data_IF_388021095747
#
_entry.id   IF_388021095747
#
_cell.length_a   1.000
_cell.length_b   1.000
_cell.length_c   1.000
_cell.angle_alpha   90.00
_cell.angle_beta   90.00
_cell.angle_gamma   90.00
#
_symmetry.space_group_name_H-M   'P 1'
#
loop_
_entity.id
_entity.type
_entity.pdbx_description
1 polymer ?
#
# COMPACT_ATOMS: atom_id res chain seq x y z
N UNK A 1 11.27 17.03 24.54
CA UNK A 1 10.18 16.59 23.63
C UNK A 1 9.58 15.18 24.62
N UNK A 2 8.32 15.31 25.01
CA UNK A 2 7.59 13.70 25.68
C UNK A 2 7.63 12.73 24.35
N UNK A 3 8.32 11.92 24.70
CA UNK A 3 8.56 10.48 24.33
C UNK A 3 6.61 9.84 23.50
N UNK A 4 6.26 10.39 22.58
CA UNK A 4 5.33 9.87 22.09
C UNK A 4 5.31 8.31 21.66
N UNK A 5 4.72 7.70 22.17
CA UNK A 5 4.30 5.98 21.64
C UNK A 5 4.32 6.53 20.67
N UNK A 6 5.36 5.29 19.91
CA UNK A 6 5.05 5.16 18.50
C UNK A 6 3.33 4.72 17.80
N UNK A 7 2.63 4.40 18.71
CA UNK A 7 1.23 3.74 18.33
C UNK A 7 -0.13 5.18 18.38
N UNK A 8 1.08 6.11 18.89
CA UNK A 8 -0.08 7.26 18.84
C UNK A 8 0.53 8.43 17.53
N UNK A 9 1.81 8.13 16.85
CA UNK A 9 2.49 8.69 15.52
C UNK A 9 1.93 7.98 14.06
N UNK A 10 1.33 6.48 14.18
CA UNK A 10 1.43 6.07 12.93
C UNK A 10 0.12 4.85 12.99
N UNK A 11 -0.39 4.31 12.31
CA UNK A 11 -1.56 3.19 12.48
C UNK A 11 -0.81 2.00 10.90
N UNK A 12 -0.58 1.15 10.89
CA UNK A 12 -0.75 0.38 9.96
C UNK A 12 -1.90 0.08 9.54
N UNK A 13 -2.37 0.61 7.80
CA UNK A 13 -4.06 0.34 7.50
C UNK A 13 -3.60 -0.56 6.37
N UNK A 14 -3.75 -1.72 6.89
CA UNK A 14 -4.21 -3.17 5.15
C UNK A 14 -5.44 -2.84 4.52
N UNK A 15 -5.77 -2.13 3.22
CA UNK A 15 -7.09 -2.03 2.40
C UNK A 15 -6.82 -3.58 1.96
N UNK A 16 -8.31 -4.19 2.37
CA UNK A 16 -8.83 -5.07 2.17
C UNK A 16 -10.21 -5.01 1.32
N UNK A 17 -10.78 -6.21 1.02
CA UNK A 17 -12.16 -6.80 0.54
C UNK A 17 -12.78 -8.06 0.94
N UNK A 18 -14.15 -8.27 1.33
CA UNK A 18 -14.38 -9.58 1.21
C UNK A 18 -13.58 -10.76 0.01
N UNK A 19 -13.50 -10.47 -1.01
CA UNK A 19 -13.34 -11.11 -2.40
C UNK A 19 -11.72 -11.53 -2.17
N UNK A 20 -11.04 -10.79 -1.42
CA UNK A 20 -9.76 -11.23 -0.99
C UNK A 20 -9.35 -11.48 0.41
N UNK A 21 -10.41 -11.92 1.11
CA UNK A 21 -10.36 -12.11 2.57
C UNK A 21 -9.39 -13.53 2.81
N UNK A 22 -9.07 -14.33 1.86
CA UNK A 22 -9.19 -15.47 2.08
C UNK A 22 -7.07 -15.41 2.06
N UNK A 23 -6.87 -14.25 1.73
CA UNK A 23 -5.22 -13.78 1.77
C UNK A 23 -4.99 -13.25 2.74
N UNK A 24 -5.93 -12.85 3.78
CA UNK A 24 -5.78 -12.01 5.24
C UNK A 24 -4.79 -13.17 6.19
N UNK A 25 -5.30 -14.62 6.05
CA UNK A 25 -4.66 -15.48 7.17
C UNK A 25 -3.53 -15.66 6.60
N UNK A 26 -2.57 -15.81 5.67
CA UNK A 26 -1.63 -15.84 4.64
C UNK A 26 -0.56 -14.42 5.11
N UNK A 27 -1.76 -12.82 5.15
CA UNK A 27 -1.17 -12.15 5.21
C UNK A 27 -0.45 -12.11 6.74
N UNK A 28 -1.09 -12.10 7.59
CA UNK A 28 -1.05 -12.14 9.13
C UNK A 28 -0.07 -13.20 9.40
N UNK A 29 -0.15 -14.11 8.72
CA UNK A 29 1.65 -15.12 9.03
C UNK A 29 2.57 -15.15 9.00
N UNK A 30 2.77 -14.50 7.90
CA UNK A 30 3.93 -13.75 7.29
C UNK A 30 3.94 -12.42 8.23
N UNK A 31 3.16 -11.80 8.63
CA UNK A 31 3.09 -10.57 9.58
C UNK A 31 3.60 -10.23 10.70
N UNK A 32 3.21 -11.82 11.19
CA UNK A 32 3.68 -12.21 12.61
C UNK A 32 5.22 -12.49 12.87
N UNK A 33 5.27 -13.22 11.84
CA UNK A 33 6.90 -14.37 11.57
C UNK A 33 7.73 -12.95 11.11
N UNK A 34 7.56 -11.60 10.88
CA UNK A 34 8.35 -10.94 9.98
C UNK A 34 8.38 -9.72 10.42
N UNK A 35 7.56 -9.13 11.45
CA UNK A 35 7.38 -8.38 12.11
C UNK A 35 6.66 -8.56 13.15
N UNK A 36 7.02 -9.29 14.01
CA UNK A 36 6.47 -9.52 15.51
C UNK A 36 6.66 -8.03 16.68
N UNK A 37 7.67 -7.27 16.27
CA UNK A 37 7.80 -6.47 17.31
C UNK A 37 6.75 -4.60 16.39
N UNK A 38 6.23 -4.81 15.65
CA UNK A 38 5.71 -3.86 15.41
C UNK A 38 5.42 -3.10 16.25
N UNK A 39 5.41 -1.82 16.25
CA UNK A 39 5.41 -0.59 17.16
C UNK A 39 3.50 -0.01 17.10
N UNK A 40 3.30 -0.52 15.79
CA UNK A 40 1.79 0.81 15.49
C UNK A 40 0.62 -0.40 15.18
N UNK A 41 -0.49 0.35 15.66
CA UNK A 41 -1.63 -0.55 15.66
C UNK A 41 -2.21 -1.35 13.92
N UNK A 42 -2.28 -2.33 13.70
CA UNK A 42 -2.97 -2.93 12.54
C UNK A 42 -4.33 -3.10 12.56
N UNK A 43 -4.52 -2.22 11.60
CA UNK A 43 -5.93 -2.30 11.34
C UNK A 43 -6.12 -2.57 9.74
N UNK A 44 -7.22 -3.91 9.38
CA UNK A 44 -7.88 -3.54 8.59
C UNK A 44 -9.27 -3.26 8.23
N UNK A 45 -9.40 -2.51 6.67
CA UNK A 45 -10.54 -2.30 6.52
C UNK A 45 -11.38 -3.21 5.30
N UNK A 46 -12.34 -3.70 5.24
CA UNK A 46 -13.44 -4.17 4.25
C UNK A 46 -14.64 -4.39 4.34
N UNK A 47 -15.56 -4.78 3.83
CA UNK A 47 -16.67 -4.70 3.72
C UNK A 47 -17.88 -5.35 4.84
N UNK A 48 -17.06 -6.59 5.51
CA UNK A 48 -17.65 -7.92 6.63
C UNK A 48 -16.36 -7.75 7.33
N UNK A 49 -17.30 -8.57 8.69
CA UNK A 49 -16.29 -8.86 9.59
C UNK A 49 -15.77 -7.89 10.96
N UNK A 50 -15.97 -7.16 10.80
CA UNK A 50 -15.92 -6.12 11.82
C UNK A 50 -17.26 -6.01 12.94
N UNK A 51 -16.78 -6.36 14.53
CA UNK A 51 -17.78 -5.91 15.32
C UNK A 51 -17.84 -4.65 15.66
N UNK A 52 -19.18 -3.88 15.58
CA UNK A 52 -19.14 -2.80 15.92
C UNK A 52 -18.56 -1.97 17.30
N UNK A 53 -17.63 -3.13 17.97
CA UNK A 53 -17.10 -3.32 19.22
C UNK A 53 -16.01 -3.49 18.94
N UNK A 54 -15.11 -3.83 18.04
CA UNK A 54 -13.39 -3.88 17.88
C UNK A 54 -12.44 -4.89 18.39
N UNK A 55 -13.05 -6.29 18.72
CA UNK A 55 -12.17 -7.14 18.99
C UNK A 55 -11.63 -7.88 17.53
N UNK A 56 -10.04 -7.89 18.44
CA UNK A 56 -9.29 -9.09 17.50
C UNK A 56 -9.62 -10.34 16.67
N UNK A 57 -10.74 -10.26 15.93
CA UNK A 57 -11.45 -11.35 15.98
C UNK A 57 -10.82 -12.49 14.52
N UNK A 58 -10.45 -12.01 13.89
CA UNK A 58 -9.41 -12.75 12.86
C UNK A 58 -8.02 -11.99 12.71
N UNK A 59 -6.95 -11.68 13.57
CA UNK A 59 -5.65 -11.45 13.93
C UNK A 59 -5.19 -10.12 13.63
N UNK A 60 -6.09 -8.98 13.42
CA UNK A 60 -5.75 -7.55 13.41
C UNK A 60 -6.16 -7.05 15.03
N UNK A 61 -5.37 -5.95 15.19
CA UNK A 61 -5.58 -5.19 16.68
C UNK A 61 -6.94 -4.74 16.06
N UNK A 62 -7.54 -4.08 15.15
CA UNK A 62 -8.61 -3.79 14.67
C UNK A 62 -9.37 -3.88 13.04
N UNK A 63 -10.78 -4.44 13.07
CA UNK A 63 -11.12 -4.48 11.42
C UNK A 63 -12.50 -3.16 11.49
N UNK A 64 -11.66 -2.43 9.96
CA UNK A 64 -13.13 -1.35 10.20
C UNK A 64 -13.76 -2.11 9.04
N UNK A 65 -15.34 -2.41 9.36
CA UNK A 65 -16.29 -2.76 8.63
C UNK A 65 -16.84 -1.97 8.13
N UNK A 66 -16.87 -1.62 6.70
CA UNK A 66 -17.54 -0.42 5.81
C UNK A 66 -19.13 -0.89 5.59
N UNK A 67 -19.75 -2.36 5.89
CA UNK A 67 -20.86 -2.42 4.92
C UNK A 67 -20.39 -2.45 3.46
N UNK A 68 -21.45 -2.99 2.69
CA UNK A 68 -21.38 -3.29 1.19
C UNK A 68 -21.70 -1.86 0.55
N UNK A 69 -20.82 -2.29 -0.67
CA UNK A 69 -21.50 -1.47 -2.07
C UNK A 69 -20.18 -0.25 -2.57
N UNK A 70 -19.54 0.14 -1.17
CA UNK A 70 -18.51 1.25 -1.42
C UNK A 70 -17.32 0.79 -2.51
N UNK A 71 -17.24 2.06 -2.96
CA UNK A 71 -15.92 1.47 -3.91
C UNK A 71 -14.44 1.30 -2.74
N UNK A 72 -13.05 1.26 -3.70
CA UNK A 72 -12.33 1.02 -2.93
C UNK A 72 -11.80 2.08 -1.77
N UNK A 73 -11.69 2.89 -2.78
CA UNK A 73 -11.27 5.08 -1.89
C UNK A 73 -11.83 5.21 -1.21
N UNK A 74 -13.64 4.77 -1.46
CA UNK A 74 -14.86 5.35 -0.28
C UNK A 74 -14.37 4.66 0.75
N UNK A 75 -13.95 2.97 1.09
CA UNK A 75 -13.87 2.05 2.26
C UNK A 75 -12.31 2.66 2.88
N UNK A 76 -11.08 3.41 2.08
CA UNK A 76 -9.98 3.82 2.63
C UNK A 76 -10.22 5.01 3.45
N UNK A 77 -11.38 6.15 2.55
CA UNK A 77 -11.47 7.18 3.14
C UNK A 77 -12.37 7.12 4.77
N UNK A 78 -13.35 6.23 4.72
CA UNK A 78 -13.98 5.70 5.69
C UNK A 78 -13.37 5.12 7.09
N UNK A 79 -12.34 4.62 6.58
CA UNK A 79 -11.08 3.68 7.07
C UNK A 79 -10.54 4.85 8.51
N UNK A 80 -10.11 6.17 7.20
CA UNK A 80 -9.12 7.15 7.83
C UNK A 80 -9.89 8.25 8.67
N UNK A 81 -10.89 8.10 8.14
CA UNK A 81 -12.15 9.19 9.42
C UNK A 81 -11.96 8.72 10.86
N UNK A 82 -11.72 7.58 10.77
CA UNK A 82 -11.78 6.55 12.35
C UNK A 82 -10.08 6.07 12.77
N UNK A 83 -9.26 7.07 12.20
CA UNK A 83 -7.46 6.88 12.27
C UNK A 83 -7.72 8.55 13.06
N UNK A 84 -7.05 8.31 14.35
CA UNK A 84 -6.65 9.21 14.85
C UNK A 84 -4.90 9.81 14.83
N UNK A 85 -4.11 8.74 14.30
CA UNK A 85 -3.08 8.73 14.29
C UNK A 85 -2.15 9.89 12.86
N UNK A 86 -1.79 10.49 13.22
CA UNK A 86 -1.38 11.45 12.26
C UNK A 86 -0.49 11.13 11.02
N UNK A 87 0.22 9.56 10.92
CA UNK A 87 0.72 9.18 9.69
C UNK A 87 -0.13 8.00 9.93
N UNK A 88 -0.05 7.14 8.14
CA UNK A 88 -0.40 5.95 8.12
C UNK A 88 0.17 5.28 7.07
N UNK A 89 1.12 3.82 7.52
CA UNK A 89 1.66 3.41 7.05
C UNK A 89 0.38 1.91 6.42
N UNK A 90 0.16 2.93 4.73
CA UNK A 90 -1.29 2.12 3.80
C UNK A 90 -0.47 0.81 3.39
N UNK A 91 -0.82 0.01 3.18
CA UNK A 91 -0.63 -1.42 2.77
C UNK A 91 -1.77 -1.98 1.92
N UNK A 92 -1.89 -2.92 0.91
CA UNK A 92 -2.86 -4.14 0.79
C UNK A 92 -2.22 -5.32 1.22
N UNK A 93 -3.55 -5.94 1.09
CA UNK A 93 -3.57 -7.60 1.54
C UNK A 93 -3.04 -8.60 1.11
N UNK A 94 -2.47 -8.29 -0.34
CA UNK A 94 -1.96 -8.99 -0.72
C UNK A 94 0.06 -8.70 -0.81
N UNK A 95 0.24 -7.80 -0.10
CA UNK A 95 1.73 -7.13 0.30
C UNK A 95 2.19 -8.21 1.34
N UNK A 96 2.74 -9.31 0.74
CA UNK A 96 2.94 -10.22 1.58
C UNK A 96 4.86 -10.46 2.21
N UNK A 97 5.04 -10.17 3.20
CA UNK A 97 6.27 -9.90 3.78
C UNK A 97 7.09 -11.08 3.73
N UNK A 98 8.49 -10.75 2.69
CA UNK A 98 9.42 -11.73 2.72
C UNK A 98 10.57 -11.68 3.47
N UNK A 99 10.97 -10.85 4.10
CA UNK A 99 12.05 -10.95 5.67
C UNK A 99 11.67 -10.00 6.11
N UNK A 100 12.41 -10.40 7.20
CA UNK A 100 12.16 -9.33 8.13
C UNK A 100 12.15 -8.15 8.09
N UNK A 101 10.90 -6.97 9.00
CA UNK A 101 11.63 -5.87 9.04
C UNK A 101 12.05 -5.28 9.99
N UNK A 102 13.29 -4.38 9.39
CA UNK A 102 13.51 -3.71 10.45
C UNK A 102 12.39 -2.45 11.19
N UNK A 103 12.69 -2.66 12.48
CA UNK A 103 11.98 -1.52 13.47
C UNK A 103 12.14 -0.32 13.40
N UNK A 104 13.72 -0.57 14.11
CA UNK A 104 14.23 0.72 14.06
C UNK A 104 14.51 1.80 12.62
N UNK A 105 14.43 1.13 12.12
CA UNK A 105 15.35 1.48 10.77
C UNK A 105 12.83 2.28 9.70
N UNK A 106 12.28 1.31 10.36
CA UNK A 106 10.60 1.72 10.38
C UNK A 106 10.80 3.04 10.92
N UNK A 107 11.16 3.03 12.39
CA UNK A 107 11.04 4.51 13.24
C UNK A 107 11.63 5.65 12.84
N UNK A 108 12.58 5.41 12.27
CA UNK A 108 13.68 6.31 11.29
C UNK A 108 13.04 7.12 10.55
N UNK A 109 12.59 5.83 9.34
CA UNK A 109 11.82 7.17 8.61
C UNK A 109 10.38 7.33 8.82
N UNK A 110 9.83 7.15 9.51
CA UNK A 110 8.49 7.71 9.76
C UNK A 110 8.77 9.08 10.71
N UNK A 111 10.23 9.27 11.75
CA UNK A 111 10.22 10.31 12.33
C UNK A 111 10.92 11.25 10.91
N UNK A 112 11.82 10.91 9.92
CA UNK A 112 11.92 11.89 8.77
C UNK A 112 10.65 12.48 7.74
N UNK A 113 9.64 11.74 8.09
CA UNK A 113 8.42 12.00 7.35
C UNK A 113 7.69 13.20 8.08
N UNK A 114 7.47 12.91 9.57
CA UNK A 114 7.62 13.58 10.46
C UNK A 114 7.84 15.31 10.74
N UNK A 115 9.29 14.70 10.04
CA UNK A 115 9.86 16.09 10.87
C UNK A 115 10.07 17.41 9.17
N UNK A 116 9.83 16.40 8.06
CA UNK A 116 9.57 17.29 6.75
C UNK A 116 8.15 17.73 6.64
N UNK A 117 7.27 17.14 7.79
CA UNK A 117 5.62 17.42 7.03
C UNK A 117 5.32 16.69 5.97
N UNK A 118 5.78 15.62 5.56
CA UNK A 118 5.97 14.88 4.11
C UNK A 118 4.56 14.57 4.11
N UNK A 119 3.77 14.86 2.93
CA UNK A 119 2.53 14.23 2.74
C UNK A 119 2.55 13.04 2.17
N UNK A 120 3.96 12.39 1.75
CA UNK A 120 3.87 10.96 1.29
C UNK A 120 5.47 10.60 1.67
N UNK A 121 5.59 9.97 2.50
CA UNK A 121 7.60 8.53 2.10
C UNK A 121 7.47 7.67 1.60
N UNK A 122 7.46 7.50 0.18
CA UNK A 122 7.79 6.13 -0.57
C UNK A 122 8.72 5.50 -0.13
N UNK A 123 8.26 4.30 -0.03
CA UNK A 123 9.40 2.97 0.78
C UNK A 123 10.25 2.10 -0.57
N UNK A 124 9.65 2.49 -1.52
CA UNK A 124 10.10 2.07 -2.91
C UNK A 124 10.88 2.79 -3.82
N UNK A 125 12.03 3.07 -4.03
CA UNK A 125 12.45 4.09 -5.11
C UNK A 125 12.10 3.94 -7.03
N UNK A 126 11.30 2.61 -7.33
CA UNK A 126 11.16 2.68 -7.86
C UNK A 126 9.41 3.65 -8.29
N UNK A 127 9.42 4.92 -9.35
CA UNK A 127 10.21 5.26 -9.88
C UNK A 127 11.33 6.05 -8.71
N UNK A 128 12.75 6.34 -8.97
CA UNK A 128 13.55 6.98 -7.87
C UNK A 128 13.35 8.49 -7.36
N UNK A 129 12.35 9.20 -7.82
CA UNK A 129 11.92 10.16 -7.59
C UNK A 129 10.41 10.22 -7.91
N UNK A 130 9.99 11.45 -6.96
CA UNK A 130 8.33 11.71 -7.41
C UNK A 130 7.99 13.05 -7.32
N UNK A 131 7.49 13.41 -8.35
CA UNK A 131 7.38 14.68 -8.47
C UNK A 131 5.85 15.17 -8.39
N UNK A 132 5.41 15.87 -7.67
CA UNK A 132 3.59 16.80 -7.91
C UNK A 132 3.56 16.83 -8.71
N UNK A 133 1.95 16.22 -9.55
CA UNK A 133 1.45 16.67 -10.60
C UNK A 133 2.36 16.05 -11.85
N UNK A 134 2.85 14.44 -11.25
CA UNK A 134 3.42 14.10 -12.77
C UNK A 134 2.83 12.79 -12.24
N UNK A 135 3.18 11.42 -13.44
CA UNK A 135 3.13 9.99 -13.03
C UNK A 135 3.82 9.19 -12.58
N UNK A 136 3.06 8.98 -11.40
CA UNK A 136 3.41 7.84 -10.15
C UNK A 136 4.29 8.94 -9.21
N UNK A 137 3.40 10.27 -9.16
CA UNK A 137 3.72 11.04 -7.44
C UNK A 137 2.77 10.20 -6.47
N UNK A 138 1.82 9.48 -7.17
CA UNK A 138 1.09 8.79 -6.23
C UNK A 138 1.34 7.26 -6.17
N UNK A 139 0.93 6.56 -5.34
CA UNK A 139 1.23 5.14 -5.49
C UNK A 139 0.96 4.49 -4.56
N UNK A 140 0.01 2.81 -4.75
CA UNK A 140 -0.49 2.09 -3.41
C UNK A 140 0.46 1.33 -2.96
N UNK A 141 1.55 1.39 -3.43
CA UNK A 141 3.00 0.85 -2.43
C UNK A 141 3.04 1.23 -1.52
N UNK A 142 3.10 0.06 -0.61
CA UNK A 142 4.15 0.21 1.07
C UNK A 142 4.67 1.90 1.23
N UNK A 143 4.37 2.80 1.90
CA UNK A 143 4.69 3.99 2.41
C UNK A 143 3.76 4.58 3.38
N UNK A 144 4.73 5.57 4.33
CA UNK A 144 4.09 6.87 5.16
C UNK A 144 3.43 7.56 4.73
N UNK A 145 1.77 8.03 5.02
CA UNK A 145 1.41 8.67 4.31
C UNK A 145 0.79 9.89 5.34
N UNK A 146 0.75 11.41 4.88
CA UNK A 146 -0.07 12.46 6.16
C UNK A 146 -1.83 11.66 6.19
N UNK A 147 -2.33 11.77 6.88
CA UNK A 147 -3.39 11.02 7.18
C UNK A 147 -4.37 12.22 6.64
N UNK A 148 -4.46 12.88 6.25
CA UNK A 148 -5.16 14.09 5.99
C UNK A 148 -5.04 14.53 4.32
N UNK A 149 -4.10 14.65 3.63
CA UNK A 149 -3.21 14.24 3.01
C UNK A 149 -4.08 13.09 1.68
N UNK A 150 -3.69 11.93 3.04
CA UNK A 150 -4.35 10.73 1.86
C UNK A 150 -5.73 10.35 1.94
N UNK A 151 -6.73 10.94 3.05
CA UNK A 151 -8.11 11.05 3.32
C UNK A 151 -8.61 12.25 1.80
N UNK A 152 -8.33 12.96 1.75
CA UNK A 152 -8.20 14.11 0.96
C UNK A 152 -8.15 14.01 -0.65
N UNK A 153 -7.34 12.89 -1.17
CA UNK A 153 -6.96 11.77 -2.45
C UNK A 153 -8.23 10.91 -2.16
N UNK A 154 -8.16 9.95 -1.45
CA UNK A 154 -9.25 8.98 -1.43
C UNK A 154 -10.89 9.74 -1.49
N UNK A 155 -11.29 10.59 -1.29
CA UNK A 155 -12.53 11.29 -1.33
C UNK A 155 -12.77 11.64 -2.90
N UNK A 156 -11.09 12.03 -3.69
CA UNK A 156 -11.60 12.33 -4.77
C UNK A 156 -11.40 11.68 -6.10
N UNK A 157 -11.58 10.28 -5.45
CA UNK A 157 -11.23 8.62 -6.32
C UNK A 157 -12.06 7.87 -6.28
N UNK A 158 -12.05 6.77 -6.88
CA UNK A 158 -13.24 5.67 -6.95
C UNK A 158 -12.40 4.45 -6.44
N UNK A 159 -10.89 4.48 -7.41
CA UNK A 159 -10.76 2.78 -7.40
C UNK A 159 -9.01 2.97 -7.03
N UNK A 160 -7.79 1.62 -6.92
CA UNK A 160 -6.59 2.02 -6.48
C UNK A 160 -6.15 2.37 -7.74
N UNK A 161 -6.47 2.38 -9.07
CA UNK A 161 -5.99 2.73 -10.50
C UNK A 161 -6.17 4.21 -10.79
N UNK A 162 -7.64 4.85 -10.06
CA UNK A 162 -7.94 6.17 -10.06
C UNK A 162 -7.18 6.86 -9.37
N UNK A 163 -6.75 6.29 -7.98
CA UNK A 163 -5.66 6.78 -6.67
C UNK A 163 -4.57 6.86 -7.42
N UNK A 164 -4.19 6.04 -8.06
CA UNK A 164 -2.45 5.88 -8.48
C UNK A 164 -2.29 7.25 -9.84
N UNK A 165 -3.02 7.05 -10.78
CA UNK A 165 -3.62 7.20 -12.02
C UNK A 165 -3.82 9.07 -11.86
N UNK A 166 -5.17 9.38 -11.17
CA UNK A 166 -4.80 10.84 -10.98
C UNK A 166 -4.55 11.43 -9.99
N UNK A 167 -4.66 10.70 -8.48
CA UNK A 167 -4.38 11.15 -7.78
C UNK A 167 -2.78 12.09 -7.44
N UNK A 168 -1.91 11.22 -8.21
CA UNK A 168 -0.61 11.58 -8.72
C UNK A 168 -0.82 13.61 -9.50
N UNK A 169 -1.98 13.30 -10.18
CA UNK A 169 -1.98 15.51 -10.21
C UNK A 169 -2.93 16.18 -9.59
N UNK A 170 -3.03 15.53 -8.44
CA UNK A 170 -3.98 16.43 -7.54
C UNK A 170 -3.46 16.98 -6.70
N UNK A 171 -2.21 17.45 -6.84
CA UNK A 171 -1.54 18.24 -5.82
C UNK A 171 -1.60 19.54 -5.47
N UNK A 172 -1.82 20.58 -4.46
CA UNK A 172 -2.11 21.90 -4.72
C UNK A 172 0.01 22.08 -4.95
N UNK A 173 0.03 22.99 -5.71
CA UNK A 173 1.33 23.71 -6.45
C UNK A 173 1.63 24.63 -4.94
N UNK A 174 0.61 25.65 -4.50
CA UNK A 174 1.25 26.39 -3.31
C UNK A 174 1.52 25.12 -2.03
N UNK A 175 1.37 24.20 -1.85
CA UNK A 175 1.75 23.12 -0.58
C UNK A 175 3.39 23.04 -0.55
N UNK A 176 3.98 23.73 0.15
CA UNK A 176 5.19 23.47 0.09
C UNK A 176 5.80 21.86 1.00
N UNK A 177 4.56 21.20 1.56
CA UNK A 177 4.97 20.01 2.22
C UNK A 177 5.50 19.10 0.69
N UNK A 178 6.82 18.10 1.40
CA UNK A 178 7.30 17.07 0.20
C UNK A 178 6.87 15.56 -0.06
N UNK A 179 6.77 15.55 -1.32
CA UNK A 179 6.63 14.17 -1.73
C UNK A 179 8.38 13.17 -1.09
N UNK A 180 8.35 12.53 -0.53
CA UNK A 180 9.65 11.54 -0.76
C UNK A 180 9.65 10.40 -0.72
N UNK A 181 11.14 9.99 -1.48
CA UNK A 181 11.10 8.54 -1.65
C UNK A 181 12.60 7.95 -1.15
N UNK A 182 12.55 6.95 -0.87
CA UNK A 182 13.64 6.31 -0.25
C UNK A 182 14.72 5.93 -1.17
N UNK A 183 15.78 5.72 -1.22
CA UNK A 183 16.68 5.31 -2.39
C UNK A 183 16.96 3.96 -2.96
N UNK A 184 16.52 2.79 -1.68
CA UNK A 184 16.16 1.66 -1.91
C UNK A 184 15.02 1.40 -0.94
N UNK A 185 14.56 -0.01 -1.64
CA UNK A 185 13.23 -0.53 -1.10
C UNK A 185 13.74 -0.81 0.46
N UNK A 186 12.96 -0.25 1.29
CA UNK A 186 13.01 -0.37 2.69
C UNK A 186 11.90 -1.05 3.31
N UNK A 187 10.61 -1.50 2.92
CA UNK A 187 9.70 -2.11 3.32
C UNK A 187 9.80 -3.64 2.17
N UNK A 188 9.89 -5.04 3.20
CA UNK A 188 9.82 -6.15 2.63
C UNK A 188 8.87 -6.67 2.00
N UNK A 189 8.56 -7.00 0.98
CA UNK A 189 7.52 -7.48 0.92
C UNK A 189 7.22 -8.20 -0.94
N UNK A 190 6.28 -8.97 -0.80
CA UNK A 190 5.78 -9.46 -2.54
C UNK A 190 4.98 -8.71 -2.67
N UNK A 191 4.62 -8.41 -4.04
CA UNK A 191 3.13 -8.27 -4.70
C UNK A 191 2.71 -9.69 -4.96
N UNK A 192 1.80 -9.96 -3.90
CA UNK A 192 1.49 -11.51 -4.35
C UNK A 192 0.51 -11.73 -5.51
N UNK A 193 -0.36 -10.65 -5.46
CA UNK A 193 -1.60 -10.94 -6.43
C UNK A 193 -1.61 -9.79 -7.31
N UNK A 194 -1.71 -10.11 -8.63
CA UNK A 194 -2.23 -9.37 -9.59
C UNK A 194 -3.32 -9.66 -10.49
N UNK A 195 -4.56 -8.55 -10.66
CA UNK A 195 -5.83 -8.59 -11.33
C UNK A 195 -6.21 -10.01 -10.36
N UNK A 196 -6.02 -10.65 -9.21
CA UNK A 196 -6.88 -11.27 -8.32
C UNK A 196 -6.21 -12.97 -9.17
N UNK A 197 -5.07 -13.10 -9.61
CA UNK A 197 -4.33 -14.31 -9.88
C UNK A 197 -2.96 -14.61 -8.83
N UNK A 198 -2.58 -15.41 -8.59
CA UNK A 198 -1.33 -15.34 -7.92
C UNK A 198 -0.43 -15.12 -8.99
N UNK A 199 1.08 -14.27 -7.99
CA UNK A 199 1.83 -13.78 -9.29
C UNK A 199 3.10 -15.44 -8.41
N UNK A 200 3.75 -15.67 -9.47
CA UNK A 200 5.09 -17.13 -8.89
C UNK A 200 5.32 -16.42 -7.93
N UNK A 201 6.03 -15.65 -7.15
CA UNK A 201 6.90 -14.87 -6.62
C UNK A 201 6.01 -15.15 -5.09
N UNK A 202 4.89 -14.61 -4.92
CA UNK A 202 4.09 -15.12 -3.99
C UNK A 202 3.85 -16.81 -3.93
N UNK A 203 3.44 -17.37 -4.88
CA UNK A 203 3.26 -18.78 -4.43
C UNK A 203 4.43 -19.50 -3.91
N UNK A 204 5.90 -18.96 -4.50
CA UNK A 204 7.43 -19.24 -4.02
C UNK A 204 7.92 -18.92 -2.55
N UNK A 205 6.98 -17.79 -2.17
CA UNK A 205 6.99 -16.91 -0.88
C UNK A 205 6.46 -18.23 0.16
N UNK A 206 5.08 -18.05 0.08
CA UNK A 206 4.29 -19.54 0.70
C UNK A 206 4.87 -20.25 1.12
N UNK A 207 5.26 -21.24 0.23
CA UNK A 207 5.68 -22.53 -0.10
C UNK A 207 7.00 -22.35 0.69
N UNK A 208 8.28 -21.23 0.02
CA UNK A 208 9.29 -21.51 1.07
C UNK A 208 9.14 -21.42 2.85
N UNK A 209 7.85 -20.35 3.39
CA UNK A 209 7.71 -19.99 4.60
C UNK A 209 6.91 -21.36 5.36
N UNK A 210 6.50 -22.42 4.43
CA UNK A 210 5.58 -23.61 4.94
C UNK A 210 4.09 -23.10 5.22
N UNK A 211 3.36 -21.86 4.67
CA UNK A 211 2.23 -21.44 5.08
C UNK A 211 1.08 -21.89 3.62
N UNK A 212 0.22 -22.90 4.30
CA UNK A 212 -0.73 -23.54 3.62
C UNK A 212 -1.56 -22.78 2.95
N UNK A 213 -2.32 -22.73 1.80
CA UNK A 213 -3.31 -22.20 0.67
C UNK A 213 -3.84 -22.94 -0.56
N UNK A 214 -4.77 -23.22 -0.56
CA UNK A 214 -5.24 -23.88 -1.56
C UNK A 214 -5.60 -22.75 -2.99
N UNK A 215 -4.09 -22.77 -3.59
CA UNK A 215 -4.47 -22.00 -4.56
C UNK A 215 -5.18 -21.97 -5.84
N UNK A 216 -5.60 -23.21 -5.89
CA UNK A 216 -7.00 -23.69 -6.97
C UNK A 216 -8.15 -22.54 -6.86
N UNK A 217 -7.91 -21.63 -5.55
CA UNK A 217 -9.33 -20.99 -5.45
C UNK A 217 -8.78 -19.67 -6.13
N UNK A 218 -7.74 -19.20 -6.61
CA UNK A 218 -7.47 -18.05 -7.85
C UNK A 218 -6.41 -18.64 -9.27
N UNK A 219 -5.85 -19.56 -9.21
CA UNK A 219 -5.14 -19.89 -10.28
C UNK A 219 -4.12 -18.54 -10.58
N UNK A 220 -3.17 -19.81 -11.54
CA UNK A 220 -2.30 -18.96 -11.96
C UNK A 220 -2.76 -17.67 -13.40
N UNK A 221 -2.17 -16.38 -13.33
CA UNK A 221 -2.55 -15.65 -14.72
C UNK A 221 -2.50 -16.36 -16.00
N UNK A 222 -3.20 -16.52 -16.80
CA UNK A 222 -3.33 -16.79 -18.33
C UNK A 222 -1.99 -16.80 -19.02
N UNK A 223 -1.27 -17.60 -19.89
CA UNK A 223 0.21 -17.39 -20.40
C UNK A 223 -0.04 -15.62 -21.12
N UNK A 224 -1.00 -15.19 -21.61
CA UNK A 224 -1.18 -14.17 -22.62
C UNK A 224 -0.62 -12.87 -21.73
N UNK A 225 -1.42 -12.73 -20.55
CA UNK A 225 -1.54 -11.28 -19.46
C UNK A 225 -0.20 -11.25 -19.46
N UNK A 226 0.66 -12.64 -18.79
CA UNK A 226 1.88 -13.15 -18.35
C UNK A 226 2.84 -12.19 -19.26
N UNK A 227 2.80 -13.27 -19.89
CA UNK A 227 3.71 -12.64 -21.34
C UNK A 227 3.93 -10.89 -21.69
N UNK A 228 2.69 -10.32 -21.52
CA UNK A 228 2.57 -8.55 -21.59
C UNK A 228 3.13 -7.85 -20.74
N UNK A 229 3.10 -8.67 -19.75
CA UNK A 229 3.52 -8.10 -18.10
C UNK A 229 5.05 -7.89 -18.39
N UNK A 230 5.13 -9.34 -18.19
CA UNK A 230 7.06 -9.86 -18.43
C UNK A 230 7.47 -8.63 -19.45
N UNK A 231 7.05 -8.69 -20.91
CA UNK A 231 7.42 -7.62 -21.58
C UNK A 231 7.43 -6.43 -20.93
N UNK A 232 6.43 -5.77 -20.48
CA UNK A 232 6.45 -4.29 -19.86
C UNK A 232 7.63 -4.27 -18.56
N UNK A 233 7.59 -5.46 -17.89
CA UNK A 233 8.84 -5.19 -16.96
C UNK A 233 10.26 -5.09 -17.71
N UNK A 234 10.62 -5.89 -18.82
CA UNK A 234 11.71 -5.93 -19.62
C UNK A 234 12.08 -4.75 -20.05
N UNK A 235 10.62 -4.07 -20.58
CA UNK A 235 10.58 -2.60 -21.23
C UNK A 235 11.07 -1.58 -20.62
N UNK A 236 10.59 -1.76 -19.49
CA UNK A 236 11.11 -0.92 -18.16
C UNK A 236 12.41 -0.54 -17.57
N UNK A 237 12.74 -2.11 -17.71
CA UNK A 237 14.34 -1.85 -17.09
C UNK A 237 15.31 -1.59 -18.12
N UNK A 238 15.02 -1.36 -19.30
CA UNK A 238 15.72 -1.10 -20.16
C UNK A 238 15.74 0.33 -20.73
N UNK A 239 14.79 1.06 -20.51
CA UNK A 239 14.74 2.61 -20.78
C UNK A 239 14.63 3.64 -19.69
N UNK A 240 15.43 4.51 -19.68
CA UNK A 240 15.67 5.58 -18.80
C UNK A 240 14.51 5.92 -18.32
N UNK A 241 14.15 6.22 -17.07
CA UNK A 241 12.62 6.59 -16.55
C UNK A 241 11.95 7.89 -16.41
N UNK A 242 12.98 8.53 -16.98
CA UNK A 242 12.34 10.22 -17.01
C UNK A 242 12.07 9.87 -18.71
N UNK A 243 11.96 8.68 -19.92
CA UNK A 243 11.23 8.36 -20.88
C UNK A 243 10.19 8.30 -21.04
N UNK A 244 10.03 6.83 -19.64
CA UNK A 244 8.76 6.55 -19.06
C UNK A 244 7.60 7.41 -18.42
N UNK A 245 8.11 8.12 -17.86
CA UNK A 245 7.56 9.49 -17.45
C UNK A 245 7.15 10.29 -18.32
N UNK A 246 7.79 10.73 -19.39
CA UNK A 246 7.28 11.66 -20.35
C UNK A 246 6.36 10.90 -21.01
N UNK A 247 6.41 9.74 -21.38
CA UNK A 247 5.54 9.10 -22.31
C UNK A 247 4.52 8.74 -21.47
N UNK A 248 4.25 8.37 -20.43
CA UNK A 248 3.11 8.63 -19.75
C UNK A 248 2.35 9.34 -19.41
N UNK A 249 3.26 10.35 -19.20
CA UNK A 249 2.47 11.98 -19.11
C UNK A 249 1.41 12.32 -20.50
N UNK A 250 2.29 11.63 -21.19
CA UNK A 250 1.93 12.30 -22.84
C UNK A 250 0.07 11.55 -22.89
N UNK A 251 0.20 10.11 -22.91
CA UNK A 251 -1.12 9.49 -22.60
C UNK A 251 -1.75 9.65 -21.39
N UNK A 252 -1.82 9.73 -20.25
CA UNK A 252 -2.43 10.53 -19.47
C UNK A 252 -2.92 12.17 -19.38
N UNK A 253 -2.56 13.22 -20.39
CA UNK A 253 -2.99 14.50 -20.62
C UNK A 253 -3.73 14.12 -21.99
N UNK A 254 -3.75 13.32 -22.57
CA UNK A 254 -5.02 13.01 -23.99
C UNK A 254 -6.13 12.10 -23.32
N UNK A 255 -5.99 11.98 -22.04
CA UNK A 255 -7.30 11.11 -21.73
C UNK A 255 -8.26 12.05 -20.64
N UNK A 256 -8.06 13.59 -21.29
CA UNK A 256 -8.91 14.49 -20.39
C UNK A 256 -10.42 14.88 -20.70
#
# INVERSE_FOLDING_TARGET
MADQNASDRCTVLVTSCDRYRDIEAPFLALWRRHWPDCPFELVAVRESGGDDGGTAADGFDRVVATGPGLSWSEMLAFALERISTPYVLMLMNDYLLDSRVDTARQLELLSRAEAADALNLRMNPNPPRAVKNSAYAVSCQAGYWNREFLLGLARRTKSAWEFERYGSYMFDESDPRPIMVTERKEFPFVDALHKGYWEPEGVALLKREGIGYDFSRRGLPPFWPRLKSNLKKAVFAVFPWELVVRVQNVFNLGMK
#
